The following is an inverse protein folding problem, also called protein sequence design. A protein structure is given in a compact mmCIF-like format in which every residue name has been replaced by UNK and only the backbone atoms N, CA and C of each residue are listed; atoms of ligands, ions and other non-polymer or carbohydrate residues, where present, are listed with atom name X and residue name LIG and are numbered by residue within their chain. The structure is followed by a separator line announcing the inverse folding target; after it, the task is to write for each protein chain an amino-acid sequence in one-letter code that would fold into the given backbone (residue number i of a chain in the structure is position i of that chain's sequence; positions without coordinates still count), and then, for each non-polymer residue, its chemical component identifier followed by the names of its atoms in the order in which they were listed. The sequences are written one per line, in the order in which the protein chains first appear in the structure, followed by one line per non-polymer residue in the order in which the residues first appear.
data_IF_605263596962
#
_entry.id   IF_605263596962
#
_cell.length_a   1.000
_cell.length_b   1.000
_cell.length_c   1.000
_cell.angle_alpha   90.00
_cell.angle_beta   90.00
_cell.angle_gamma   90.00
#
_symmetry.space_group_name_H-M   'P 1'
#
loop_
_entity.id
_entity.type
_entity.pdbx_description
1 polymer ?
#
# COMPACT_ATOMS: atom_id res chain seq x y z
N UNK A 1 15.72 11.65 1.76
CA UNK A 1 14.84 12.46 2.64
C UNK A 1 13.70 11.92 3.34
N UNK A 2 13.30 11.92 4.57
CA UNK A 2 12.28 11.70 5.03
C UNK A 2 10.66 11.73 4.86
N UNK A 3 9.64 11.33 4.57
CA UNK A 3 8.28 12.16 4.46
C UNK A 3 7.80 11.96 5.75
N UNK A 4 7.01 12.75 5.63
CA UNK A 4 5.73 12.41 6.87
C UNK A 4 5.10 11.77 6.75
N UNK A 5 4.66 10.84 7.86
CA UNK A 5 3.73 9.74 7.49
C UNK A 5 2.07 10.04 7.13
N UNK A 6 1.99 9.09 7.03
CA UNK A 6 -0.23 9.66 6.64
C UNK A 6 -0.99 10.28 7.82
N UNK A 7 -0.52 9.98 9.38
CA UNK A 7 -0.88 10.45 10.33
C UNK A 7 -0.38 11.26 10.34
N UNK A 8 0.36 12.18 10.33
CA UNK A 8 1.15 13.18 10.37
C UNK A 8 0.62 14.51 9.35
N UNK A 9 0.19 13.53 7.82
CA UNK A 9 0.15 14.48 6.74
C UNK A 9 -1.34 14.72 7.24
N UNK A 10 -2.33 13.69 7.85
CA UNK A 10 -3.92 14.06 7.78
C UNK A 10 -4.56 14.38 9.15
N UNK A 11 -3.52 14.93 9.97
CA UNK A 11 -3.70 15.71 11.45
C UNK A 11 -3.70 17.00 10.89
N UNK A 12 -2.76 17.42 9.68
CA UNK A 12 -2.84 18.81 9.42
C UNK A 12 -3.86 19.15 8.09
N UNK A 13 -4.11 18.53 7.08
CA UNK A 13 -4.57 18.73 5.85
C UNK A 13 -4.99 17.61 4.85
N UNK A 14 -6.08 17.70 4.46
CA UNK A 14 -5.95 17.04 3.40
C UNK A 14 -5.11 16.15 1.98
N UNK A 15 -4.55 14.65 2.02
CA UNK A 15 -3.72 14.08 1.52
C UNK A 15 -4.28 13.66 -0.04
N UNK A 16 -3.76 14.23 -0.84
CA UNK A 16 -3.93 13.31 -2.04
C UNK A 16 -2.86 12.87 -2.30
N UNK A 17 -3.34 11.11 -2.42
CA UNK A 17 -2.62 10.28 -2.62
C UNK A 17 -2.55 9.92 -4.32
N UNK A 18 -1.56 9.50 -4.60
CA UNK A 18 -1.82 8.82 -6.44
C UNK A 18 -2.63 7.77 -6.14
N UNK A 19 -3.32 7.40 -6.89
CA UNK A 19 -3.50 5.60 -7.60
C UNK A 19 -2.64 4.97 -8.07
N UNK A 20 -1.76 3.90 -7.46
CA UNK A 20 -0.88 2.86 -7.86
C UNK A 20 -0.81 1.87 -8.33
N UNK A 21 -0.03 0.75 -9.19
CA UNK A 21 -0.23 -0.87 -9.36
C UNK A 21 0.92 -1.09 -9.25
N UNK A 22 1.73 -0.43 -9.68
CA UNK A 22 3.35 -0.62 -10.33
C UNK A 22 4.57 0.16 -9.79
N UNK A 23 5.67 -0.20 -10.19
CA UNK A 23 6.81 0.42 -9.42
C UNK A 23 6.81 1.81 -10.46
N UNK A 24 6.34 1.19 -11.88
CA UNK A 24 6.48 2.45 -13.31
C UNK A 24 5.36 3.89 -12.46
N UNK A 25 4.22 3.22 -11.75
CA UNK A 25 2.89 4.27 -11.63
C UNK A 25 3.65 5.25 -10.43
N UNK A 26 4.45 4.31 -9.02
CA UNK A 26 5.03 5.33 -8.36
C UNK A 26 5.73 6.16 -8.71
N UNK A 27 6.96 5.88 -9.45
CA UNK A 27 8.00 6.87 -10.17
C UNK A 27 7.32 8.08 -11.02
N UNK A 28 6.11 7.62 -11.92
CA UNK A 28 5.70 8.95 -12.09
C UNK A 28 4.67 9.80 -11.05
N UNK A 29 3.81 9.11 -10.09
CA UNK A 29 3.60 9.80 -9.27
C UNK A 29 4.80 10.81 -7.84
N UNK A 30 5.98 10.08 -7.54
CA UNK A 30 6.95 11.03 -7.70
C UNK A 30 7.44 12.47 -8.45
N UNK A 31 7.68 12.15 -9.69
CA UNK A 31 7.69 13.11 -10.38
C UNK A 31 6.38 13.93 -10.60
N UNK A 32 5.08 13.75 -10.62
CA UNK A 32 4.32 14.80 -10.40
C UNK A 32 4.24 15.58 -8.90
N UNK A 33 4.96 14.63 -7.99
CA UNK A 33 5.07 15.48 -6.55
C UNK A 33 3.78 15.27 -5.72
N UNK A 34 3.46 14.04 -5.93
CA UNK A 34 2.33 13.84 -5.27
C UNK A 34 3.08 13.06 -3.41
N UNK A 35 2.66 13.72 -2.54
CA UNK A 35 3.28 13.51 -1.02
C UNK A 35 2.60 11.87 -0.42
N UNK A 36 1.72 11.23 -0.84
CA UNK A 36 1.24 9.62 -0.82
C UNK A 36 0.80 9.01 -1.51
N UNK A 37 1.06 7.63 -1.43
CA UNK A 37 0.28 6.88 -2.37
C UNK A 37 -1.08 5.67 -2.32
N UNK A 38 -1.19 5.24 -3.09
CA UNK A 38 -2.60 4.11 -2.68
C UNK A 38 -2.34 2.89 -3.59
N UNK A 39 -2.24 1.97 -3.08
CA UNK A 39 -2.09 0.81 -4.25
C UNK A 39 -3.30 -0.03 -4.30
N UNK A 40 -3.81 0.00 -5.57
CA UNK A 40 -4.98 -0.52 -6.43
C UNK A 40 -5.26 -1.89 -6.64
N UNK A 41 -5.54 -2.85 -5.99
CA UNK A 41 -6.38 -3.76 -5.76
C UNK A 41 -6.54 -4.18 -7.23
N UNK A 42 -7.64 -3.66 -7.63
CA UNK A 42 -8.20 -3.66 -8.96
C UNK A 42 -7.43 -3.42 -10.41
N UNK A 43 -6.78 -2.94 -10.23
CA UNK A 43 -5.53 -2.26 -11.25
C UNK A 43 -4.36 -3.15 -11.56
N UNK A 44 -4.22 -3.76 -10.00
CA UNK A 44 -2.62 -4.76 -9.23
C UNK A 44 -3.37 -5.94 -10.25
N UNK A 45 -4.55 -6.44 -10.02
CA UNK A 45 -5.11 -7.79 -10.74
C UNK A 45 -5.16 -7.97 -12.15
N UNK A 46 -5.13 -6.39 -12.43
CA UNK A 46 -4.64 -6.50 -14.52
C UNK A 46 -3.73 -6.08 -14.34
N UNK A 47 -2.73 -5.43 -14.02
CA UNK A 47 -1.49 -5.16 -14.23
C UNK A 47 -0.96 -6.69 -14.47
N UNK A 48 -0.90 -6.98 -13.04
CA UNK A 48 0.07 -7.92 -12.85
C UNK A 48 -0.50 -9.43 -13.02
N UNK A 49 -1.88 -9.82 -13.03
CA UNK A 49 -2.42 -11.09 -13.12
C UNK A 49 -3.11 -11.29 -13.89
N UNK A 50 -3.82 -10.47 -14.84
CA UNK A 50 -4.20 -10.19 -16.26
C UNK A 50 -5.66 -10.67 -16.21
N UNK A 51 -6.12 -10.90 -14.64
CA UNK A 51 -7.68 -11.31 -14.47
C UNK A 51 -8.56 -9.73 -14.12
N UNK A 52 -9.79 -9.85 -13.97
CA UNK A 52 -10.00 -8.52 -13.73
C UNK A 52 -10.76 -8.78 -12.11
N UNK A 53 -10.52 -7.22 -11.40
CA UNK A 53 -10.72 -7.01 -10.28
C UNK A 53 -11.97 -8.03 -9.50
N UNK A 54 -11.74 -9.63 -8.92
CA UNK A 54 -12.73 -10.49 -8.41
C UNK A 54 -12.69 -10.97 -6.62
N UNK A 55 -11.73 -9.90 -6.05
CA UNK A 55 -11.22 -10.42 -4.95
C UNK A 55 -10.87 -11.64 -4.83
N UNK A 56 -10.20 -12.27 -5.73
CA UNK A 56 -9.33 -13.35 -5.98
C UNK A 56 -8.01 -13.77 -5.90
N UNK A 57 -7.64 -12.16 -5.64
CA UNK A 57 -6.07 -11.74 -5.08
C UNK A 57 -5.38 -12.64 -4.45
N UNK A 58 -4.45 -13.18 -4.09
CA UNK A 58 -3.91 -13.78 -3.05
C UNK A 58 -3.06 -13.23 -2.18
N UNK A 59 -2.76 -13.30 -1.22
CA UNK A 59 -2.13 -12.31 0.08
C UNK A 59 -0.13 -12.28 -0.53
N UNK A 60 0.17 -13.51 -1.08
CA UNK A 60 1.66 -14.00 -1.70
C UNK A 60 1.37 -12.53 -2.80
N UNK A 61 0.74 -12.26 -3.77
CA UNK A 61 0.44 -11.22 -4.79
C UNK A 61 0.28 -9.75 -4.06
N UNK A 62 -0.46 -9.82 -3.62
CA UNK A 62 -0.40 -8.25 -2.95
C UNK A 62 0.93 -8.10 -1.71
N UNK A 63 1.70 -8.61 -1.17
CA UNK A 63 2.61 -8.98 -0.45
C UNK A 63 3.98 -8.31 -1.44
N UNK A 64 4.19 -9.21 -2.74
CA UNK A 64 5.19 -9.30 -3.80
C UNK A 64 5.13 -7.78 -4.35
N UNK A 65 3.49 -7.63 -4.73
CA UNK A 65 3.68 -6.46 -5.39
C UNK A 65 4.07 -4.72 -4.02
N UNK A 66 3.37 -4.93 -2.91
CA UNK A 66 3.82 -4.02 -1.65
C UNK A 66 5.05 -4.05 -1.52
N UNK A 67 5.77 -4.95 -1.31
CA UNK A 67 7.45 -4.84 -1.06
C UNK A 67 8.23 -4.12 -2.02
N UNK A 68 8.07 -4.71 -3.30
CA UNK A 68 8.93 -3.48 -4.37
C UNK A 68 8.28 -2.30 -4.60
N UNK A 69 7.04 -1.70 -4.11
CA UNK A 69 6.82 -0.61 -4.39
C UNK A 69 7.37 0.09 -2.89
N UNK A 70 7.73 -0.34 -2.18
CA UNK A 70 7.80 0.03 -0.82
C UNK A 70 9.62 0.13 -0.66
N UNK A 71 10.57 -0.68 -1.84
CA UNK A 71 11.38 -0.61 -1.77
C UNK A 71 12.31 0.42 -2.82
N UNK A 72 11.33 0.97 -3.65
CA UNK A 72 11.98 1.77 -4.43
C UNK A 72 11.38 3.63 -4.29
N UNK A 73 10.57 3.53 -3.04
CA UNK A 73 10.06 4.86 -2.78
C UNK A 73 10.55 5.56 -0.96
N UNK A 74 10.24 6.40 -1.01
CA UNK A 74 10.30 6.96 0.40
C UNK A 74 8.66 7.51 0.76
N UNK A 75 7.69 7.46 -0.05
CA UNK A 75 6.54 8.23 -0.26
C UNK A 75 5.48 7.41 1.08
N UNK A 76 4.54 7.71 1.65
CA UNK A 76 4.01 6.56 2.35
C UNK A 76 2.91 6.31 1.91
N UNK A 77 2.50 4.81 1.90
CA UNK A 77 1.83 3.87 1.05
C UNK A 77 0.61 3.13 1.78
N UNK A 78 -0.82 3.52 1.29
CA UNK A 78 -2.03 2.92 1.33
C UNK A 78 -2.13 1.65 1.10
N UNK A 79 -2.45 0.36 1.59
CA UNK A 79 -2.88 -0.65 0.92
C UNK A 79 -3.84 -0.85 0.83
N UNK A 80 -4.63 -1.06 -0.65
CA UNK A 80 -5.85 -2.13 -0.67
C UNK A 80 -5.69 -3.46 -0.12
N UNK A 81 -6.19 -3.92 0.68
CA UNK A 81 -6.50 -5.41 1.25
C UNK A 81 -7.69 -5.89 0.75
N UNK A 82 -8.61 -5.54 0.41
CA UNK A 82 -9.59 -6.11 -0.09
C UNK A 82 -10.65 -6.00 0.91
N UNK A 83 -11.17 -7.57 1.67
CA UNK A 83 -11.30 -7.84 3.31
C UNK A 83 -10.59 -8.41 3.84
N UNK A 84 -9.47 -8.68 3.62
CA UNK A 84 -7.95 -9.41 3.80
C UNK A 84 -8.43 -11.05 3.42
N UNK A 85 -7.32 -12.02 3.35
CA UNK A 85 -7.48 -12.83 2.98
C UNK A 85 -8.89 -13.45 3.23
N UNK A 86 -9.50 -14.75 2.51
CA UNK A 86 -10.51 -15.28 3.13
C UNK A 86 -10.50 -16.25 4.23
N UNK A 87 -9.36 -16.42 5.03
CA UNK A 87 -9.40 -17.21 6.55
C UNK A 87 -8.63 -15.85 7.56
N UNK A 88 -8.20 -15.09 7.45
CA UNK A 88 -8.29 -14.08 8.11
C UNK A 88 -7.37 -12.72 8.44
N UNK A 89 -8.21 -11.55 8.44
CA UNK A 89 -8.03 -10.04 8.16
C UNK A 89 -7.09 -10.04 9.76
N UNK A 90 -6.58 -10.84 10.47
CA UNK A 90 -5.49 -10.52 11.26
C UNK A 90 -3.68 -10.99 10.77
N UNK A 91 -4.20 -12.08 10.10
CA UNK A 91 -2.48 -12.56 9.52
C UNK A 91 -2.40 -11.73 8.66
N UNK A 92 -3.19 -10.72 7.58
CA UNK A 92 -2.98 -10.01 6.50
C UNK A 92 -2.10 -8.84 6.82
N UNK A 93 -2.90 -8.27 8.05
CA UNK A 93 -2.47 -7.19 8.36
C UNK A 93 -1.07 -7.40 9.16
N UNK A 94 -1.01 -8.45 10.04
CA UNK A 94 0.71 -8.85 10.41
C UNK A 94 1.49 -9.19 8.94
N UNK A 95 1.30 -9.72 8.45
CA UNK A 95 2.30 -9.98 6.97
C UNK A 95 2.15 -8.74 6.46
N UNK A 96 1.14 -8.15 6.01
CA UNK A 96 1.89 -6.58 5.57
C UNK A 96 2.71 -6.12 6.77
N UNK A 97 2.42 -5.62 7.74
CA UNK A 97 3.12 -4.54 9.01
C UNK A 97 4.22 -5.60 8.98
N UNK A 98 4.91 -6.50 9.13
CA UNK A 98 5.42 -7.87 9.56
C UNK A 98 7.05 -7.08 8.36
N UNK A 99 6.41 -6.77 7.20
CA UNK A 99 7.44 -6.75 6.12
C UNK A 99 7.55 -4.99 6.08
N UNK A 100 6.19 -4.24 6.03
CA UNK A 100 5.90 -2.84 5.73
C UNK A 100 6.91 -1.87 7.11
N UNK A 101 6.98 -2.67 8.29
CA UNK A 101 7.89 -2.05 9.81
C UNK A 101 8.46 -0.70 9.67
N UNK A 102 9.43 -0.50 8.35
CA UNK A 102 9.98 0.53 8.24
C UNK A 102 9.18 1.63 7.58
N UNK A 103 7.85 1.03 6.95
CA UNK A 103 6.72 1.90 6.12
C UNK A 103 5.54 2.55 6.83
N UNK A 104 5.17 1.81 6.83
CA UNK A 104 3.51 1.89 7.88
C UNK A 104 3.84 1.96 9.54
N UNK A 105 4.43 3.64 9.76
CA UNK A 105 3.72 3.90 11.02
C UNK A 105 2.60 4.39 11.27
N UNK A 106 1.38 3.25 11.04
CA UNK A 106 0.02 3.80 12.19
C UNK A 106 0.23 2.49 12.65
N UNK A 107 0.70 3.21 14.33
CA UNK A 107 0.07 2.70 15.59
C UNK A 107 -0.87 1.84 15.56
N UNK A 108 -1.26 0.94 15.16
CA UNK A 108 -2.12 -0.43 15.78
C UNK A 108 -1.90 -1.16 16.81
N UNK A 109 -0.65 -0.81 17.42
CA UNK A 109 -0.29 -2.05 17.94
C UNK A 109 -0.60 -1.64 19.72
N UNK A 110 -1.69 -0.95 20.15
CA UNK A 110 -2.03 -0.39 21.50
C UNK A 110 -3.34 -0.98 21.76
N UNK A 111 -3.97 -1.29 20.96
CA UNK A 111 -5.61 -1.46 21.52
C UNK A 111 -6.64 -2.82 20.50
N UNK A 112 -5.51 -3.77 20.64
CA UNK A 112 -6.24 -5.27 20.17
C UNK A 112 -5.73 -6.04 20.98
#
# INVERSE_FOLDING_TARGET
MKYKSFREQLASEQVFAACVFDCMSVKAAELCGYNGLMLSGGLTARSMSGYPDLGIMSLDELEWISNRITDITSLPLVVDAENGTLWSISLTVRLLTARLNEFLRMDFAENL
#
